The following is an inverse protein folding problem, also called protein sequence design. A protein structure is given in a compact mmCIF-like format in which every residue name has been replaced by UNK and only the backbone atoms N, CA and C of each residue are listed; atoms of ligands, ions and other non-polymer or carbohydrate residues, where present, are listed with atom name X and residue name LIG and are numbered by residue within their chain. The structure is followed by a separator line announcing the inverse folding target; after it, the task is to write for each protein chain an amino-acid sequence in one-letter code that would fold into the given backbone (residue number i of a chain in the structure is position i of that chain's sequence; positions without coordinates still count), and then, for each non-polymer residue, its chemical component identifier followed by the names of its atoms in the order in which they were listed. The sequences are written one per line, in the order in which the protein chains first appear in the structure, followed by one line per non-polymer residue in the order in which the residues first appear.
data_IF_295590169661
#
_entry.id   IF_295590169661
#
_cell.length_a   1.000
_cell.length_b   1.000
_cell.length_c   1.000
_cell.angle_alpha   90.00
_cell.angle_beta   90.00
_cell.angle_gamma   90.00
#
_symmetry.space_group_name_H-M   'P 1'
#
loop_
_entity.id
_entity.type
_entity.pdbx_description
1 polymer ?
#
# COMPACT_ATOMS: atom_id res chain seq x y z
N UNK A 1 30.14 -28.33 -16.89
CA UNK A 1 29.20 -27.80 -16.27
C UNK A 1 28.53 -26.77 -16.39
N UNK A 2 26.78 -27.04 -16.58
CA UNK A 2 26.25 -26.39 -17.28
C UNK A 2 26.15 -25.36 -15.93
N UNK A 3 26.19 -24.07 -17.33
CA UNK A 3 25.84 -22.72 -16.03
C UNK A 3 24.36 -22.54 -15.35
N UNK A 4 24.11 -21.96 -14.42
CA UNK A 4 22.48 -21.99 -13.68
C UNK A 4 21.84 -20.45 -14.60
N UNK A 5 20.81 -20.73 -14.90
CA UNK A 5 19.59 -20.12 -15.26
C UNK A 5 19.56 -18.94 -14.12
N UNK A 6 19.77 -17.38 -14.65
CA UNK A 6 19.30 -16.47 -13.28
C UNK A 6 17.84 -16.37 -13.47
N UNK A 7 17.32 -16.33 -11.94
CA UNK A 7 16.20 -16.02 -11.51
C UNK A 7 15.66 -14.77 -11.89
N UNK A 8 14.21 -15.07 -12.26
CA UNK A 8 13.46 -13.59 -12.47
C UNK A 8 12.91 -12.94 -11.08
N UNK A 9 12.66 -14.03 -9.85
CA UNK A 9 12.39 -13.20 -8.71
C UNK A 9 12.97 -12.10 -8.00
N UNK A 10 14.41 -11.93 -8.78
CA UNK A 10 14.57 -10.18 -7.66
C UNK A 10 13.40 -9.08 -8.09
N UNK A 11 13.04 -9.25 -9.53
CA UNK A 11 11.48 -7.95 -9.79
C UNK A 11 10.41 -8.41 -9.04
N UNK A 12 9.90 -9.53 -8.75
CA UNK A 12 8.95 -9.81 -7.96
C UNK A 12 9.38 -9.29 -6.28
N UNK A 13 10.17 -9.68 -6.17
CA UNK A 13 10.48 -8.71 -4.77
C UNK A 13 10.42 -7.67 -4.61
N UNK A 14 11.32 -6.93 -5.94
CA UNK A 14 11.36 -5.12 -5.87
C UNK A 14 9.69 -4.90 -5.48
N UNK A 15 9.19 -5.19 -6.69
CA UNK A 15 7.51 -5.05 -6.48
C UNK A 15 6.88 -5.43 -5.49
N UNK A 16 7.04 -5.99 -4.60
CA UNK A 16 6.46 -6.43 -3.64
C UNK A 16 6.48 -5.91 -2.35
N UNK A 17 8.03 -5.51 -2.27
CA UNK A 17 8.92 -4.44 -1.09
C UNK A 17 8.38 -2.87 -1.80
N UNK A 18 8.53 -2.39 -2.74
CA UNK A 18 8.02 -1.21 -3.22
C UNK A 18 6.66 -1.12 -2.88
N UNK A 19 5.36 -1.70 -3.26
CA UNK A 19 4.14 -1.78 -2.66
C UNK A 19 3.62 -2.06 -1.50
N UNK A 20 4.23 -3.20 -1.10
CA UNK A 20 4.31 -3.07 0.67
C UNK A 20 4.50 -2.01 1.73
N UNK A 21 5.79 -1.36 1.61
CA UNK A 21 5.72 -0.01 2.11
C UNK A 21 5.11 0.96 1.77
N UNK A 22 4.53 1.31 0.64
CA UNK A 22 3.51 1.95 0.51
C UNK A 22 2.35 2.00 0.86
N UNK A 23 1.80 0.49 0.80
CA UNK A 23 0.62 0.22 1.54
C UNK A 23 1.12 0.06 3.40
N UNK A 24 1.94 -0.17 3.80
CA UNK A 24 2.38 -0.31 5.07
C UNK A 24 1.95 1.39 5.91
N UNK A 25 2.25 2.40 4.91
CA UNK A 25 2.45 3.36 5.41
C UNK A 25 0.56 4.33 5.26
N UNK A 26 0.70 3.92 3.79
CA UNK A 26 -0.68 5.11 3.31
C UNK A 26 -1.50 4.21 3.58
N UNK A 27 -2.21 2.74 3.71
CA UNK A 27 -3.49 2.52 3.66
C UNK A 27 -4.07 2.44 5.01
N UNK A 28 -3.47 2.59 6.28
CA UNK A 28 -3.88 2.27 7.37
C UNK A 28 -4.70 4.25 7.79
N UNK A 29 -4.22 5.00 7.37
CA UNK A 29 -5.09 6.40 7.02
C UNK A 29 -5.77 6.56 5.62
N UNK A 30 -6.00 6.18 5.24
CA UNK A 30 -6.88 5.87 4.00
C UNK A 30 -8.38 4.89 4.75
N UNK A 31 -7.50 3.76 5.40
CA UNK A 31 -9.45 2.55 5.87
C UNK A 31 -9.23 3.25 7.13
N UNK A 32 -8.86 4.13 8.05
CA UNK A 32 -9.20 5.16 9.33
C UNK A 32 -10.12 6.39 8.44
N UNK A 33 -9.55 7.21 7.33
CA UNK A 33 -10.26 8.21 6.77
C UNK A 33 -11.49 7.69 6.43
N UNK A 34 -11.13 6.87 5.44
CA UNK A 34 -12.64 6.96 4.34
C UNK A 34 -13.65 5.45 4.76
N UNK A 35 -12.65 4.20 5.27
CA UNK A 35 -13.74 3.22 5.67
C UNK A 35 -14.20 3.50 7.03
N UNK A 36 -13.91 4.55 7.69
CA UNK A 36 -14.56 4.63 9.10
C UNK A 36 -14.96 6.07 9.31
N UNK A 37 -14.10 7.06 9.36
CA UNK A 37 -14.36 8.69 9.93
C UNK A 37 -15.16 9.02 9.16
N UNK A 38 -15.03 9.16 7.65
CA UNK A 38 -15.96 9.90 6.47
C UNK A 38 -17.46 9.08 7.38
N UNK A 39 -17.55 7.80 7.09
CA UNK A 39 -19.04 7.11 6.83
C UNK A 39 -19.54 7.39 8.71
N UNK A 40 -18.91 7.54 9.31
CA UNK A 40 -19.79 7.78 10.90
C UNK A 40 -19.84 9.34 10.94
N UNK A 41 -19.51 10.15 10.12
CA UNK A 41 -19.31 11.38 10.14
C UNK A 41 -18.85 12.13 10.81
N UNK A 42 -17.36 11.75 11.55
CA UNK A 42 -16.59 12.28 12.34
C UNK A 42 -15.57 13.14 11.99
N UNK A 43 -15.43 13.55 10.66
CA UNK A 43 -14.45 14.28 9.80
C UNK A 43 -15.01 15.70 10.03
N UNK A 44 -14.32 16.92 9.90
CA UNK A 44 -15.14 17.90 9.57
C UNK A 44 -15.35 18.29 8.48
N UNK A 45 -15.97 19.35 8.58
CA UNK A 45 -17.21 19.55 6.98
C UNK A 45 -16.53 20.33 5.81
N UNK A 46 -15.17 20.83 6.22
CA UNK A 46 -14.22 20.93 5.10
C UNK A 46 -12.85 20.17 4.21
N UNK A 47 -13.44 18.79 5.39
CA UNK A 47 -11.99 17.72 5.26
C UNK A 47 -12.13 17.31 3.74
N UNK A 48 -13.28 17.34 3.55
CA UNK A 48 -13.35 16.61 1.87
C UNK A 48 -13.97 17.42 0.58
N UNK A 49 -14.45 18.42 0.76
CA UNK A 49 -14.62 20.03 0.20
C UNK A 49 -13.32 20.08 -1.05
#
# INVERSE_FOLDING_TARGET
MSQPKRSDEPIWWALFSAGGVCFAVIIPGLVLTIGLLYPLGLLPEPALS
#
